data_IF_149906995670
#
_entry.id   IF_149906995670
#
_cell.length_a   1.000
_cell.length_b   1.000
_cell.length_c   1.000
_cell.angle_alpha   90.00
_cell.angle_beta   90.00
_cell.angle_gamma   90.00
#
_symmetry.space_group_name_H-M   'P 1'
#
loop_
_entity.id
_entity.type
_entity.pdbx_description
1 polymer ?
#
# COMPACT_ATOMS: atom_id res chain seq x y z
N UNK A 1 -28.89 -0.45 -21.29
CA UNK A 1 -28.92 1.39 -21.15
C UNK A 1 -27.80 0.86 -19.49
N UNK A 2 -26.62 1.04 -19.37
CA UNK A 2 -26.22 1.30 -18.52
C UNK A 2 -25.98 2.26 -18.14
N UNK A 3 -26.61 3.24 -17.12
CA UNK A 3 -26.67 4.21 -16.11
C UNK A 3 -25.27 4.21 -15.53
N UNK A 4 -24.00 4.74 -15.79
CA UNK A 4 -22.96 4.86 -14.38
C UNK A 4 -23.75 5.92 -13.71
N UNK A 5 -23.73 5.75 -12.82
CA UNK A 5 -23.96 6.97 -11.61
C UNK A 5 -22.42 7.78 -11.22
N UNK A 6 -22.18 8.49 -11.93
CA UNK A 6 -20.83 9.17 -11.91
C UNK A 6 -21.61 9.63 -10.26
N UNK A 7 -21.44 8.98 -8.78
CA UNK A 7 -21.30 9.98 -7.75
C UNK A 7 -20.59 10.86 -7.97
N UNK A 8 -20.71 12.06 -7.55
CA UNK A 8 -19.86 12.97 -7.34
C UNK A 8 -18.75 12.45 -6.26
N UNK A 9 -17.31 12.18 -7.14
CA UNK A 9 -16.32 11.89 -6.26
C UNK A 9 -15.97 13.36 -5.80
N UNK A 10 -15.61 13.58 -4.42
CA UNK A 10 -14.82 14.76 -4.29
C UNK A 10 -13.42 14.43 -4.43
N UNK A 11 -13.17 15.16 -5.40
CA UNK A 11 -11.17 14.71 -5.55
C UNK A 11 -10.80 14.79 -4.32
N UNK A 12 -9.92 14.16 -3.97
CA UNK A 12 -9.33 14.40 -2.97
C UNK A 12 -7.90 14.88 -4.31
N UNK A 13 -7.05 15.74 -3.74
CA UNK A 13 -6.41 16.27 -4.40
C UNK A 13 -5.23 15.06 -4.67
N UNK A 14 -5.23 15.18 -6.69
CA UNK A 14 -4.24 14.12 -6.92
C UNK A 14 -3.34 15.10 -7.46
N UNK A 15 -3.01 16.34 -6.73
CA UNK A 15 -1.88 17.37 -7.31
C UNK A 15 -1.61 17.91 -5.68
N UNK A 16 -0.67 18.51 -6.04
CA UNK A 16 -0.42 19.15 -4.69
C UNK A 16 0.59 18.21 -3.53
N UNK A 17 -0.03 18.80 -2.24
CA UNK A 17 0.87 18.10 -1.34
C UNK A 17 -0.29 17.74 0.07
N UNK A 18 -0.28 16.25 0.35
CA UNK A 18 -0.67 15.56 1.32
C UNK A 18 -0.42 15.58 2.54
N UNK A 19 -0.98 15.99 3.50
CA UNK A 19 -0.70 15.94 5.05
C UNK A 19 -1.15 14.88 5.76
N UNK A 20 -0.26 13.51 6.26
CA UNK A 20 -0.68 12.99 7.30
C UNK A 20 -0.90 12.76 8.67
N UNK A 21 -1.70 12.48 8.40
CA UNK A 21 -2.00 12.33 10.72
C UNK A 21 -1.92 10.18 10.32
N UNK A 22 -0.89 9.73 10.71
CA UNK A 22 -0.08 8.53 11.02
C UNK A 22 -0.42 8.24 12.72
N UNK A 23 -1.17 7.13 12.93
CA UNK A 23 -1.34 6.82 14.22
C UNK A 23 -1.40 5.00 14.07
N UNK A 24 0.01 4.98 15.14
CA UNK A 24 0.00 4.07 15.58
C UNK A 24 -0.69 2.88 16.85
N UNK A 25 -1.10 1.90 16.49
CA UNK A 25 -1.64 1.30 17.52
C UNK A 25 -1.52 -0.21 17.99
N UNK A 26 -1.45 -0.69 18.99
CA UNK A 26 -1.52 -2.03 19.53
C UNK A 26 -2.48 -2.34 19.91
N UNK A 27 -2.52 -3.82 20.07
CA UNK A 27 -3.82 -4.54 20.73
C UNK A 27 -3.35 -4.87 22.22
N UNK A 28 -4.06 -5.55 23.09
CA UNK A 28 -3.75 -6.28 24.33
C UNK A 28 -2.79 -7.57 24.14
N UNK A 29 -1.57 -7.67 24.88
CA UNK A 29 -0.86 -8.92 24.42
C UNK A 29 -1.56 -9.97 24.72
N UNK A 30 -1.46 -10.99 23.32
CA UNK A 30 -2.20 -11.87 22.88
C UNK A 30 -1.21 -12.83 22.86
N UNK A 31 -1.43 -14.10 23.10
CA UNK A 31 -1.08 -15.35 21.98
C UNK A 31 -1.93 -16.49 21.47
N UNK A 32 -2.95 -15.74 20.42
CA UNK A 32 -3.90 -16.15 19.48
C UNK A 32 -2.90 -17.15 18.26
N UNK A 33 -2.96 -18.10 18.00
CA UNK A 33 -2.79 -18.72 16.77
C UNK A 33 -3.11 -18.26 15.45
N UNK A 34 -4.50 -17.65 15.48
CA UNK A 34 -5.28 -16.84 14.48
C UNK A 34 -4.34 -15.45 14.19
N UNK A 35 -3.82 -14.86 14.92
CA UNK A 35 -2.93 -13.76 14.35
C UNK A 35 -1.76 -13.87 14.72
N UNK A 36 -1.05 -12.92 13.66
CA UNK A 36 0.59 -12.77 13.80
C UNK A 36 1.11 -11.89 14.83
N UNK A 37 2.15 -12.49 15.94
CA UNK A 37 2.84 -11.66 16.76
C UNK A 37 2.28 -11.47 18.02
N UNK A 38 1.97 -10.70 18.75
CA UNK A 38 1.84 -11.08 20.06
C UNK A 38 0.74 -9.50 20.59
N UNK A 39 0.28 -8.51 19.62
CA UNK A 39 -0.45 -7.49 19.37
C UNK A 39 0.49 -6.54 20.03
N UNK A 40 1.66 -6.59 19.90
CA UNK A 40 2.77 -5.61 19.92
C UNK A 40 3.71 -5.16 18.71
N UNK A 41 3.70 -3.71 18.32
CA UNK A 41 5.03 -3.93 17.22
C UNK A 41 6.00 -4.89 17.31
N UNK A 42 6.74 -5.55 16.39
CA UNK A 42 8.02 -6.59 16.41
C UNK A 42 9.13 -5.22 16.53
N UNK A 43 9.64 -5.07 17.43
CA UNK A 43 10.71 -4.85 18.42
C UNK A 43 12.50 -5.97 17.18
N UNK A 44 12.23 -7.05 17.51
CA UNK A 44 13.64 -8.69 16.76
C UNK A 44 12.88 -9.28 16.45
N UNK A 45 13.12 -9.35 14.61
CA UNK A 45 12.70 -10.33 14.62
C UNK A 45 12.68 -11.88 15.02
N UNK A 46 11.69 -12.70 14.92
CA UNK A 46 11.54 -13.99 15.54
C UNK A 46 11.70 -15.09 14.45
N UNK A 47 11.77 -14.66 12.94
CA UNK A 47 11.19 -15.61 11.97
C UNK A 47 12.75 -16.14 11.68
N UNK A 48 12.74 -16.15 10.15
CA UNK A 48 13.82 -16.97 9.22
C UNK A 48 14.85 -14.94 9.35
N UNK A 49 16.31 -15.40 9.20
CA UNK A 49 17.04 -14.71 8.87
C UNK A 49 17.46 -14.16 8.00
N UNK A 50 17.52 -13.44 7.12
CA UNK A 50 18.20 -13.68 6.13
C UNK A 50 19.57 -12.87 6.08
N UNK A 51 20.48 -13.75 6.52
CA UNK A 51 21.30 -12.57 6.80
C UNK A 51 21.85 -11.37 6.50
N UNK A 52 22.17 -11.07 5.14
CA UNK A 52 22.13 -9.33 4.00
C UNK A 52 21.97 -8.59 3.93
N UNK A 53 20.29 -9.36 3.76
CA UNK A 53 19.31 -7.93 3.72
C UNK A 53 17.88 -8.52 4.43
N UNK A 54 17.45 -7.70 5.04
CA UNK A 54 16.09 -8.12 5.30
C UNK A 54 14.90 -6.94 5.31
N UNK A 55 13.47 -6.82 4.38
CA UNK A 55 13.13 -5.91 4.19
C UNK A 55 12.40 -5.80 5.26
N UNK A 56 12.08 -4.35 5.65
CA UNK A 56 11.34 -3.90 6.57
C UNK A 56 11.93 -4.30 8.02
N UNK A 57 12.94 -4.26 8.42
CA UNK A 57 14.14 -5.21 9.43
C UNK A 57 12.91 -4.39 10.93
N UNK A 58 13.22 -4.77 12.07
CA UNK A 58 12.83 -4.39 13.01
C UNK A 58 13.81 -3.47 13.93
N UNK A 59 14.20 -2.37 14.64
CA UNK A 59 12.51 -2.49 15.34
C UNK A 59 11.21 -1.38 14.54
N UNK A 60 10.02 -2.00 14.49
CA UNK A 60 9.30 -0.90 13.76
C UNK A 60 8.47 -0.10 15.03
N UNK A 61 9.30 0.90 15.01
CA UNK A 61 9.39 2.21 15.80
C UNK A 61 8.75 3.50 15.26
N UNK A 62 8.88 4.59 15.54
CA UNK A 62 8.32 5.61 15.32
C UNK A 62 8.81 6.12 13.75
N UNK A 63 10.49 5.88 13.98
CA UNK A 63 11.57 5.81 12.69
C UNK A 63 11.50 5.16 11.76
N UNK A 64 10.84 4.09 11.88
CA UNK A 64 10.76 2.86 10.96
C UNK A 64 9.57 3.70 9.84
N UNK A 65 8.40 3.98 10.77
CA UNK A 65 6.99 4.47 9.93
C UNK A 65 7.65 5.72 9.22
N UNK A 66 8.40 6.63 9.66
CA UNK A 66 8.82 7.83 8.82
C UNK A 66 9.83 7.41 7.46
N UNK A 67 9.96 6.29 7.81
CA UNK A 67 11.14 6.16 6.73
C UNK A 67 10.13 5.21 5.73
N UNK A 68 8.85 4.71 6.15
CA UNK A 68 8.20 4.18 4.89
C UNK A 68 7.38 5.49 4.26
N UNK A 69 6.72 6.52 5.41
CA UNK A 69 6.38 7.63 4.84
C UNK A 69 7.11 8.29 3.75
N UNK A 70 8.72 8.59 4.31
CA UNK A 70 9.34 9.47 2.89
C UNK A 70 9.45 7.97 2.03
N UNK A 71 9.43 7.24 2.09
CA UNK A 71 9.65 5.81 0.91
C UNK A 71 8.47 6.66 0.23
N UNK A 72 7.22 6.61 0.38
CA UNK A 72 6.01 6.79 -0.65
C UNK A 72 5.88 8.42 -0.70
N UNK A 73 6.22 9.28 -0.11
CA UNK A 73 6.37 10.38 -0.80
C UNK A 73 7.36 10.99 -1.24
N UNK A 74 8.49 10.23 -1.73
CA UNK A 74 9.21 10.27 -2.80
C UNK A 74 8.78 9.42 -4.18
N UNK A 75 8.35 8.14 -3.98
CA UNK A 75 7.48 6.94 -4.85
C UNK A 75 7.03 8.22 -5.66
N UNK A 76 6.05 9.05 -4.76
CA UNK A 76 4.58 9.63 -5.54
C UNK A 76 5.29 10.97 -6.53
N UNK A 77 5.85 11.74 -6.10
CA UNK A 77 7.33 12.77 -5.97
C UNK A 77 7.67 12.49 -7.63
N UNK A 78 8.09 11.04 -7.70
CA UNK A 78 8.61 10.74 -9.29
C UNK A 78 7.97 10.57 -10.22
N UNK A 79 7.23 9.56 -9.79
CA UNK A 79 5.84 9.00 -10.67
C UNK A 79 4.71 9.86 -11.64
N UNK A 80 4.98 10.90 -10.10
CA UNK A 80 4.03 12.41 -10.63
C UNK A 80 4.26 13.60 -11.25
N UNK A 81 6.02 13.28 -11.73
CA UNK A 81 6.54 14.36 -12.15
C UNK A 81 6.96 15.63 -11.42
N UNK A 82 6.70 16.00 -10.44
CA UNK A 82 6.58 16.75 -8.91
C UNK A 82 5.08 17.50 -9.07
N UNK A 83 4.32 16.60 -9.19
CA UNK A 83 2.99 17.36 -9.52
C UNK A 83 2.28 16.78 -8.50
N UNK A 84 2.40 16.00 -7.70
CA UNK A 84 2.17 15.25 -5.97
C UNK A 84 3.14 14.51 -5.06
N UNK A 85 2.92 14.67 -3.74
CA UNK A 85 3.63 14.39 -2.58
C UNK A 85 3.32 14.08 -0.89
N UNK A 86 3.63 13.67 -0.27
CA UNK A 86 3.63 13.77 0.73
C UNK A 86 3.92 14.58 1.46
N UNK A 87 3.33 15.60 2.08
CA UNK A 87 3.81 16.82 3.02
C UNK A 87 4.68 16.33 4.16
N UNK A 88 6.02 15.92 4.24
CA UNK A 88 6.91 15.40 5.25
C UNK A 88 6.94 16.65 6.45
N UNK A 89 6.97 17.88 6.50
CA UNK A 89 7.41 18.41 7.18
C UNK A 89 5.80 19.34 8.15
N UNK A 90 4.82 18.74 7.55
CA UNK A 90 3.76 19.59 8.47
C UNK A 90 2.61 17.47 8.80
N UNK A 91 3.25 16.65 8.35
CA UNK A 91 2.83 15.28 8.44
C UNK A 91 3.22 14.62 10.17
N UNK A 92 2.48 14.12 10.69
CA UNK A 92 2.75 13.61 11.75
C UNK A 92 2.59 12.19 12.12
N UNK A 93 3.34 11.62 12.95
CA UNK A 93 3.06 10.54 13.72
C UNK A 93 2.74 10.40 15.09
N UNK A 94 1.41 9.53 15.84
CA UNK A 94 1.34 9.85 17.14
C UNK A 94 0.94 7.94 17.63
N UNK A 95 1.27 8.09 18.97
CA UNK A 95 1.47 8.90 19.91
C UNK A 95 3.19 9.01 19.76
N UNK A 96 3.38 10.56 20.04
CA UNK A 96 5.53 10.92 20.07
C UNK A 96 5.67 9.97 21.26
N UNK A 97 7.22 9.75 20.49
CA UNK A 97 7.79 8.84 20.93
C UNK A 97 8.30 7.74 20.27
N UNK A 98 9.09 7.23 20.45
CA UNK A 98 10.21 6.05 19.99
C UNK A 98 8.95 4.86 19.48
N UNK A 99 9.00 4.34 20.97
CA UNK A 99 8.21 2.83 20.98
C UNK A 99 6.64 2.85 21.33
N UNK A 100 5.88 3.88 21.39
CA UNK A 100 4.86 4.30 21.86
C UNK A 100 3.65 4.08 20.85
N UNK A 101 3.04 3.26 21.07
CA UNK A 101 1.70 2.84 20.23
C UNK A 101 0.22 3.03 21.19
N UNK A 102 -0.58 3.04 20.57
CA UNK A 102 -1.96 3.53 21.55
C UNK A 102 -2.42 2.22 21.48
N UNK A 103 -2.71 1.42 22.37
CA UNK A 103 -3.20 0.12 22.88
C UNK A 103 -4.81 0.00 22.82
N UNK A 104 -5.49 -0.53 21.88
CA UNK A 104 -6.50 -1.07 21.74
C UNK A 104 -7.63 -1.51 22.86
N UNK A 105 -8.77 -1.82 23.12
CA UNK A 105 -9.11 -2.49 24.43
C UNK A 105 -9.32 -3.85 23.94
N UNK A 106 -9.50 -4.05 22.32
CA UNK A 106 -9.87 -5.01 21.91
C UNK A 106 -8.99 -5.86 21.07
N UNK A 107 -8.73 -6.72 21.01
CA UNK A 107 -7.57 -8.57 20.37
C UNK A 107 -7.88 -7.78 18.78
N UNK A 108 -6.62 -8.29 17.97
CA UNK A 108 -6.41 -8.34 16.61
C UNK A 108 -7.14 -9.15 16.33
N UNK A 109 -7.61 -10.10 16.43
CA UNK A 109 -8.67 -10.81 15.94
C UNK A 109 -10.06 -10.68 15.78
N UNK A 110 -10.53 -10.01 16.92
CA UNK A 110 -11.98 -9.00 17.24
C UNK A 110 -11.77 -8.39 15.88
N UNK A 111 -11.02 -7.52 15.18
CA UNK A 111 -11.05 -6.55 14.25
C UNK A 111 -11.52 -7.64 12.82
N UNK A 112 -10.75 -8.89 12.64
CA UNK A 112 -11.34 -9.51 11.73
C UNK A 112 -11.61 -11.17 11.88
N UNK A 113 -12.80 -11.70 12.26
CA UNK A 113 -13.34 -12.70 12.73
C UNK A 113 -13.12 -13.85 11.62
N UNK A 114 -12.12 -14.70 11.48
CA UNK A 114 -12.14 -15.44 10.50
C UNK A 114 -13.39 -16.43 10.22
N UNK A 115 -13.99 -16.62 9.10
CA UNK A 115 -15.03 -17.13 8.53
C UNK A 115 -16.15 -16.18 8.41
N UNK A 116 -16.31 -15.20 8.43
CA UNK A 116 -17.50 -14.37 8.99
C UNK A 116 -17.12 -12.83 7.82
N UNK A 117 -17.28 -12.88 6.90
CA UNK A 117 -16.66 -12.28 5.45
C UNK A 117 -17.70 -11.30 5.11
N UNK A 118 -19.32 -11.39 5.59
CA UNK A 118 -19.90 -10.26 5.85
C UNK A 118 -20.03 -9.32 6.65
N UNK A 119 -19.38 -9.82 7.87
CA UNK A 119 -18.72 -8.64 8.91
C UNK A 119 -17.20 -8.01 9.05
N UNK A 120 -16.93 -9.06 8.28
CA UNK A 120 -15.27 -8.15 8.22
C UNK A 120 -14.89 -6.16 7.88
N UNK A 121 -15.99 -6.14 7.19
CA UNK A 121 -15.56 -4.77 7.14
C UNK A 121 -16.29 -3.62 7.69
N UNK A 122 -17.76 -4.02 8.47
CA UNK A 122 -17.58 -3.51 9.87
C UNK A 122 -16.93 -3.46 11.24
N UNK A 123 -16.11 -4.23 11.15
CA UNK A 123 -15.16 -4.82 12.05
C UNK A 123 -13.86 -3.77 11.89
N UNK A 124 -13.29 -3.81 10.17
CA UNK A 124 -12.25 -3.07 9.99
C UNK A 124 -12.58 -1.74 10.19
N UNK A 125 -14.08 -0.82 9.42
CA UNK A 125 -13.92 0.38 9.86
C UNK A 125 -13.85 0.57 11.26
N UNK A 126 -14.46 -0.41 12.19
CA UNK A 126 -14.44 -0.11 13.69
C UNK A 126 -13.10 0.09 14.56
N UNK A 127 -12.27 -0.75 14.00
CA UNK A 127 -10.77 -0.87 14.01
C UNK A 127 -10.24 0.87 13.77
N UNK A 128 -10.62 1.21 12.62
CA UNK A 128 -10.12 2.77 12.11
C UNK A 128 -10.56 3.45 13.29
N UNK A 129 -12.43 3.55 13.55
CA UNK A 129 -12.90 4.35 14.51
C UNK A 129 -11.90 4.46 16.24
N UNK A 130 -12.12 2.76 16.61
CA UNK A 130 -11.47 2.86 17.71
C UNK A 130 -9.79 3.84 17.70
N UNK A 131 -8.87 3.01 16.67
CA UNK A 131 -7.81 4.17 16.96
C UNK A 131 -8.26 5.55 16.64
N UNK A 132 -8.94 6.40 16.21
CA UNK A 132 -9.51 7.62 16.26
C UNK A 132 -9.34 8.24 17.32
N UNK A 133 -10.83 7.46 18.17
CA UNK A 133 -11.20 8.30 19.28
C UNK A 133 -10.17 7.60 20.01
N UNK A 134 -9.28 7.17 20.42
CA UNK A 134 -8.15 6.51 21.34
C UNK A 134 -7.29 7.62 21.42
N UNK A 135 -6.18 8.26 19.98
CA UNK A 135 -5.42 8.74 19.77
C UNK A 135 -5.90 10.44 20.09
N UNK A 136 -7.46 10.74 20.13
CA UNK A 136 -7.88 12.28 20.05
C UNK A 136 -8.11 11.83 21.28
N UNK A 137 -8.56 11.10 22.39
CA UNK A 137 -8.63 10.71 23.66
C UNK A 137 -7.18 11.14 24.71
N UNK A 138 -6.39 10.75 24.14
CA UNK A 138 -5.20 10.37 24.87
C UNK A 138 -4.08 11.89 24.56
N UNK A 139 -3.76 12.27 23.15
CA UNK A 139 -3.44 13.00 22.75
C UNK A 139 -3.85 14.80 22.35
N UNK A 140 -5.31 14.28 22.28
CA UNK A 140 -5.74 15.94 21.68
C UNK A 140 -5.93 15.83 20.38
N UNK A 141 -5.41 15.33 19.54
CA UNK A 141 -5.05 15.42 17.86
C UNK A 141 -6.77 16.01 17.17
N UNK A 142 -5.94 16.87 17.07
CA UNK A 142 -7.26 17.55 15.68
C UNK A 142 -7.05 17.61 14.64
N UNK A 143 -8.04 16.73 14.04
CA UNK A 143 -7.87 15.83 12.85
C UNK A 143 -8.02 17.07 11.19
N UNK A 144 -8.49 17.86 11.88
CA UNK A 144 -8.63 19.43 10.52
C UNK A 144 -7.49 19.64 10.33
N UNK A 145 -6.55 19.59 10.92
CA UNK A 145 -5.19 19.65 10.41
C UNK A 145 -4.36 19.16 9.41
N UNK A 146 -4.66 17.50 9.12
CA UNK A 146 -4.48 16.87 8.51
C UNK A 146 -5.55 16.34 7.00
N UNK A 147 -4.75 15.42 5.54
CA UNK A 147 -5.69 15.81 4.27
C UNK A 147 -6.02 14.07 4.83
N UNK A 148 -5.48 13.29 5.36
CA UNK A 148 -5.40 11.89 5.50
C UNK A 148 -4.82 11.01 6.93
N UNK A 149 -5.90 10.35 7.29
CA UNK A 149 -5.80 9.39 8.34
C UNK A 149 -4.97 8.11 8.01
N UNK A 150 -3.61 7.72 8.60
CA UNK A 150 -3.78 6.37 8.13
C UNK A 150 -3.37 5.80 9.62
N UNK A 151 -4.07 4.60 9.67
CA UNK A 151 -3.19 3.95 10.84
C UNK A 151 -2.91 2.74 10.46
N UNK A 152 -1.24 2.71 11.70
CA UNK A 152 -0.83 1.76 11.36
C UNK A 152 -0.90 0.15 12.35
N UNK A 153 -1.55 -0.42 12.54
CA UNK A 153 -1.26 -1.74 13.59
C UNK A 153 -0.03 -2.63 13.60
N UNK A 154 -0.04 -3.30 14.58
CA UNK A 154 0.79 -4.20 15.11
C UNK A 154 0.64 -5.72 14.63
N UNK A 155 1.26 -6.80 13.94
CA UNK A 155 1.00 -7.77 13.13
C UNK A 155 1.08 -7.27 11.45
N UNK A 156 1.28 -8.54 11.18
CA UNK A 156 0.96 -8.27 9.73
C UNK A 156 -0.10 -8.51 8.59
N UNK A 157 0.08 -7.75 7.32
CA UNK A 157 -1.33 -8.07 6.55
C UNK A 157 -1.73 -8.74 6.13
N UNK A 158 -3.49 -9.17 6.15
CA UNK A 158 -3.92 -10.21 5.68
C UNK A 158 -4.09 -10.03 4.11
N UNK A 159 -3.26 -9.10 3.57
CA UNK A 159 -2.86 -8.71 1.93
C UNK A 159 -2.05 -10.30 0.96
N UNK A 160 -1.62 -11.29 1.80
CA UNK A 160 -1.35 -12.42 0.77
C UNK A 160 -1.52 -13.55 1.36
N UNK A 161 -2.62 -13.81 1.88
CA UNK A 161 -3.28 -15.01 1.98
C UNK A 161 -2.77 -15.81 1.35
N UNK A 162 -2.32 -17.65 1.67
CA UNK A 162 -2.37 -19.09 0.58
C UNK A 162 -3.27 -19.58 1.12
N UNK A 163 -4.59 -19.89 0.12
CA UNK A 163 -5.88 -20.10 0.44
C UNK A 163 -5.70 -21.72 0.84
N UNK A 164 -6.19 -22.35 1.90
CA UNK A 164 -5.74 -23.39 2.76
C UNK A 164 -4.45 -23.59 3.39
N UNK A 165 -3.63 -22.54 3.39
CA UNK A 165 -2.26 -23.09 4.06
C UNK A 165 -2.19 -21.72 4.73
N UNK A 166 -3.03 -20.82 5.41
CA UNK A 166 -3.11 -19.31 6.21
C UNK A 166 -2.91 -19.95 7.74
N UNK A 167 -1.67 -19.76 8.52
CA UNK A 167 -1.69 -20.10 9.72
C UNK A 167 -2.80 -19.38 10.67
N UNK A 168 -2.22 -17.12 9.91
CA UNK A 168 -2.79 -16.53 10.56
C UNK A 168 -4.11 -15.94 10.16
N UNK A 169 -5.55 -16.61 9.82
CA UNK A 169 -6.12 -15.96 9.15
C UNK A 169 -7.13 -14.74 9.47
N UNK A 170 -6.66 -14.49 10.80
CA UNK A 170 -7.76 -13.67 11.55
C UNK A 170 -6.38 -11.84 11.76
N UNK A 171 -5.61 -12.12 10.71
CA UNK A 171 -4.72 -11.08 10.43
C UNK A 171 -5.29 -9.58 9.74
N UNK A 172 -5.19 -8.50 10.04
CA UNK A 172 -5.96 -7.51 9.32
C UNK A 172 -5.64 -7.44 8.18
N UNK A 173 -6.10 -7.12 6.84
CA UNK A 173 -5.95 -6.42 5.44
C UNK A 173 -5.72 -5.22 5.58
N UNK A 174 -4.61 -4.76 4.38
CA UNK A 174 -4.82 -3.30 4.68
C UNK A 174 -5.77 -2.98 3.75
N UNK A 175 -6.82 -1.99 4.47
CA UNK A 175 -7.51 -1.11 3.46
C UNK A 175 -7.92 0.13 3.36
N UNK A 176 -8.43 0.71 2.40
CA UNK A 176 -8.77 2.32 1.98
C UNK A 176 -9.96 2.09 2.89
N UNK A 177 -10.57 2.82 3.94
CA UNK A 177 -11.76 3.06 4.76
C UNK A 177 -12.24 4.19 4.00
N UNK A 178 -13.52 4.14 2.92
CA UNK A 178 -14.25 5.03 2.19
C UNK A 178 -15.48 5.29 3.14
N UNK A 179 -16.21 6.35 2.48
CA UNK A 179 -17.07 7.54 3.03
C UNK A 179 -18.39 6.31 3.63
N UNK A 180 -18.06 5.28 2.19
CA UNK A 180 -20.00 4.67 2.21
C UNK A 180 -19.39 3.24 3.56
N UNK A 181 -17.89 2.98 3.51
CA UNK A 181 -17.80 1.67 4.94
C UNK A 181 -18.15 2.94 5.95
N UNK A 182 -17.56 4.15 6.48
CA UNK A 182 -17.94 4.91 7.66
C UNK A 182 -19.49 4.97 7.47
N UNK A 183 -20.36 5.51 6.53
CA UNK A 183 -21.86 5.52 6.56
C UNK A 183 -22.69 4.33 7.48
N UNK A 184 -22.17 3.07 6.49
CA UNK A 184 -22.80 1.97 6.79
C UNK A 184 -22.64 1.04 7.61
N UNK A 185 -21.45 1.54 8.47
CA UNK A 185 -20.79 0.73 9.37
C UNK A 185 -20.48 1.31 10.94
N UNK A 186 -20.02 3.10 11.28
CA UNK A 186 -20.21 3.42 12.38
C UNK A 186 -21.95 4.49 12.60
N UNK A 187 -22.13 3.93 14.15
CA UNK A 187 -23.20 4.46 14.54
C UNK A 187 -23.63 6.17 14.21
N UNK A 188 -24.53 6.03 13.43
CA UNK A 188 -24.90 7.56 13.01
C UNK A 188 -24.46 7.90 11.70
N UNK A 189 -24.02 7.08 10.94
CA UNK A 189 -23.36 7.13 9.80
C UNK A 189 -22.71 8.34 9.37
N UNK A 190 -22.02 8.17 10.23
CA UNK A 190 -20.66 9.59 10.50
C UNK A 190 -19.66 9.26 11.18
N UNK A 191 -18.32 9.56 11.12
CA UNK A 191 -16.79 10.02 12.23
C UNK A 191 -16.86 11.06 12.43
N UNK A 192 -17.07 11.82 13.50
CA UNK A 192 -17.35 13.41 13.32
C UNK A 192 -16.28 13.44 15.00
N UNK A 193 -14.75 14.00 15.05
CA UNK A 193 -14.61 14.43 16.50
C UNK A 193 -14.23 16.07 16.38
N UNK A 194 -14.83 16.75 17.43
CA UNK A 194 -14.53 17.62 17.82
C UNK A 194 -15.46 18.85 16.57
N UNK A 195 -16.03 18.15 16.14
CA UNK A 195 -17.16 19.01 14.71
C UNK A 195 -16.39 18.83 13.90
N UNK A 196 -15.34 17.76 13.62
CA UNK A 196 -14.64 17.86 11.81
C UNK A 196 -15.16 16.50 11.65
N UNK A 197 -16.04 16.49 10.22
CA UNK A 197 -16.13 14.83 9.94
C UNK A 197 -15.06 14.16 9.51
N UNK A 198 -14.64 12.66 9.71
CA UNK A 198 -13.32 12.11 8.85
C UNK A 198 -14.35 11.39 8.06
N UNK A 199 -14.03 11.58 6.71
CA UNK A 199 -14.15 10.92 5.39
C UNK A 199 -13.79 10.12 4.96
N UNK A 200 -12.53 9.72 4.99
CA UNK A 200 -11.80 8.23 4.42
C UNK A 200 -10.28 7.92 5.23
N UNK A 201 -9.83 6.97 5.40
CA UNK A 201 -8.54 6.98 5.89
C UNK A 201 -7.90 5.40 5.35
N UNK A 202 -6.87 5.39 5.99
CA UNK A 202 -6.15 4.37 5.49
C UNK A 202 -5.52 3.57 7.01
N UNK A 203 -5.88 1.87 6.68
CA UNK A 203 -5.66 0.25 7.95
C UNK A 203 -4.64 0.30 7.00
N UNK A 204 -3.18 -0.16 7.37
CA UNK A 204 -1.97 -0.34 7.19
C UNK A 204 -1.57 -1.62 8.51
N UNK A 205 -1.19 -3.11 7.85
CA UNK A 205 0.11 -3.64 8.86
C UNK A 205 1.48 -2.90 8.93
N UNK A 206 1.78 -3.33 10.28
CA UNK A 206 3.21 -2.69 10.44
C UNK A 206 4.40 -3.48 9.54
N UNK A 207 3.77 -4.39 9.15
CA UNK A 207 4.66 -5.14 7.47
C UNK A 207 3.89 -5.63 7.04
N UNK A 208 4.24 -6.06 5.48
CA UNK A 208 3.95 -7.43 4.66
C UNK A 208 5.41 -8.96 4.58
N UNK A 209 6.00 -8.69 5.67
CA UNK A 209 7.30 -9.37 5.48
C UNK A 209 6.97 -10.65 6.44
N UNK A 210 6.67 -11.55 5.92
CA UNK A 210 6.04 -13.01 7.06
C UNK A 210 7.62 -13.54 7.27
N UNK A 211 8.38 -13.44 6.83
CA UNK A 211 9.47 -13.75 7.37
C UNK A 211 10.46 -13.21 8.60
N UNK A 212 9.54 -11.88 9.10
CA UNK A 212 9.87 -11.48 10.31
C UNK A 212 8.93 -12.45 11.49
N UNK A 213 8.45 -13.42 11.74
CA UNK A 213 7.97 -14.10 12.69
C UNK A 213 8.23 -15.38 12.90
N UNK A 214 7.64 -16.36 13.57
CA UNK A 214 7.83 -17.59 14.29
C UNK A 214 7.42 -18.38 12.66
N UNK A 215 6.05 -17.62 12.60
CA UNK A 215 5.07 -18.63 11.55
C UNK A 215 5.91 -19.10 10.58
N UNK A 216 6.74 -17.79 9.81
CA UNK A 216 7.65 -18.67 8.46
C UNK A 216 8.36 -19.72 8.70
N UNK A 217 8.69 -20.30 9.77
CA UNK A 217 9.22 -21.77 10.20
C UNK A 217 8.14 -22.73 9.56
N UNK A 218 6.79 -22.38 9.57
CA UNK A 218 6.11 -23.52 9.03
C UNK A 218 5.85 -23.13 7.59
N UNK A 219 5.71 -21.99 7.47
CA UNK A 219 4.93 -21.71 5.91
C UNK A 219 6.38 -21.88 5.15
N UNK A 220 7.49 -21.19 5.24
CA UNK A 220 8.60 -21.56 4.53
C UNK A 220 9.63 -22.83 4.80
N UNK A 221 9.38 -23.54 5.84
CA UNK A 221 10.57 -24.32 5.91
C UNK A 221 10.95 -25.80 4.57
N UNK A 222 10.10 -25.80 4.14
CA UNK A 222 10.48 -26.70 2.81
C UNK A 222 11.06 -26.52 1.31
N UNK A 223 11.00 -24.95 1.95
CA UNK A 223 11.11 -23.88 0.28
C UNK A 223 12.82 -23.52 0.66
N UNK A 224 13.78 -23.85 -0.88
CA UNK A 224 14.94 -24.04 -1.15
C UNK A 224 15.35 -22.79 -0.66
N UNK A 225 14.81 -21.48 -0.98
CA UNK A 225 14.92 -20.18 -0.85
C UNK A 225 13.86 -19.63 0.51
N UNK A 226 13.81 -19.47 1.58
CA UNK A 226 12.65 -18.94 2.26
C UNK A 226 12.82 -17.15 1.73
N UNK A 227 14.34 -16.23 2.17
CA UNK A 227 14.44 -15.28 1.88
C UNK A 227 13.96 -14.84 0.30
N UNK A 228 13.54 -15.10 -0.90
CA UNK A 228 13.23 -15.05 -1.97
C UNK A 228 11.30 -14.61 -1.63
N UNK A 229 10.83 -14.66 -0.20
CA UNK A 229 9.13 -14.67 -0.03
C UNK A 229 9.28 -13.37 1.19
N UNK A 230 10.36 -12.49 1.82
CA UNK A 230 10.13 -11.20 1.50
C UNK A 230 9.09 -9.96 0.71
N UNK A 231 8.66 -9.36 1.66
CA UNK A 231 7.43 -8.43 0.81
C UNK A 231 7.43 -7.56 1.68
N UNK A 232 8.03 -5.85 1.49
CA UNK A 232 7.68 -4.60 2.04
C UNK A 232 6.30 -4.16 1.99
N UNK A 233 6.57 -3.09 2.91
CA UNK A 233 5.09 -2.74 3.31
C UNK A 233 4.92 -1.26 2.47
N UNK A 234 6.00 -0.66 1.36
CA UNK A 234 5.73 0.41 0.56
C UNK A 234 4.88 0.17 -0.22
N UNK A 235 4.91 -0.92 -1.13
CA UNK A 235 3.97 -0.60 -2.32
C UNK A 235 2.56 -0.87 -1.72
N UNK A 236 2.41 -1.49 -0.74
CA UNK A 236 0.96 -1.77 -0.19
C UNK A 236 0.55 0.04 0.19
N UNK A 237 1.29 0.46 0.80
CA UNK A 237 1.08 2.11 1.44
C UNK A 237 0.73 2.92 0.09
N UNK A 238 1.98 2.78 -1.35
CA UNK A 238 1.79 3.12 -1.95
C UNK A 238 0.57 3.19 -2.64
N UNK A 239 -0.01 2.35 -3.13
CA UNK A 239 -1.55 1.77 -3.51
C UNK A 239 -2.78 2.15 -2.75
N UNK A 240 -2.59 2.39 -1.23
CA UNK A 240 -3.34 2.68 -0.19
C UNK A 240 -3.76 4.56 -0.67
N UNK A 241 -2.72 4.71 -0.30
CA UNK A 241 -2.55 6.55 -0.62
C UNK A 241 -3.22 6.72 -2.22
N UNK A 242 -2.78 5.50 -3.82
CA UNK A 242 -3.51 5.83 -4.79
C UNK A 242 -4.94 6.42 -4.43
N UNK A 243 -5.59 5.06 -3.79
CA UNK A 243 -6.92 5.02 -3.70
C UNK A 243 -7.35 6.08 -2.91
N UNK A 244 -6.82 7.19 -1.66
CA UNK A 244 -7.04 8.04 -0.68
C UNK A 244 -6.93 9.40 -1.93
N UNK A 245 -6.29 9.37 -2.95
CA UNK A 245 -6.12 10.11 -3.85
C UNK A 245 -7.31 10.30 -5.20
N UNK A 246 -7.56 9.18 -4.69
CA UNK A 246 -8.89 9.23 -6.03
C UNK A 246 -8.93 8.37 -7.71
N UNK A 247 -7.40 7.28 -7.45
CA UNK A 247 -6.49 6.37 -8.63
C UNK A 247 -7.74 5.40 -7.97
N UNK A 248 -8.65 5.02 -9.36
CA UNK A 248 -9.50 3.75 -9.34
C UNK A 248 -8.50 2.60 -9.44
N UNK A 249 -9.20 1.32 -8.75
CA UNK A 249 -8.30 0.12 -9.18
C UNK A 249 -8.50 -0.48 -10.54
N UNK A 250 -7.31 -0.87 -11.20
CA UNK A 250 -7.33 -1.67 -12.20
C UNK A 250 -7.18 -2.99 -12.35
N UNK A 251 -8.07 -3.47 -10.92
CA UNK A 251 -8.66 -5.12 -11.41
C UNK A 251 -10.11 -4.91 -11.03
N UNK A 252 -10.80 -6.65 -11.59
CA UNK A 252 -12.22 -6.21 -11.14
C UNK A 252 -12.50 -6.40 -10.07
N UNK A 253 -13.17 -5.52 -8.81
CA UNK A 253 -13.35 -5.75 -7.63
C UNK A 253 -13.99 -7.04 -7.14
N UNK A 254 -14.87 -7.09 -7.80
CA UNK A 254 -15.66 -8.56 -7.64
C UNK A 254 -15.38 -9.87 -7.43
N UNK A 255 -14.07 -9.69 -8.39
CA UNK A 255 -13.66 -10.98 -8.69
C UNK A 255 -12.35 -11.20 -8.50
N UNK A 256 -11.88 -9.95 -8.05
CA UNK A 256 -10.22 -9.89 -7.75
C UNK A 256 -9.29 -10.15 -9.16
N UNK A 257 -9.90 -10.31 -10.46
CA UNK A 257 -9.36 -10.44 -11.83
C UNK A 257 -8.29 -9.57 -11.93
N UNK A 258 -7.06 -9.33 -11.95
CA UNK A 258 -6.04 -8.34 -12.63
C UNK A 258 -6.61 -8.13 -14.23
N UNK A 259 -6.07 -6.43 -13.60
CA UNK A 259 -6.37 -6.12 -15.50
C UNK A 259 -5.32 -5.58 -16.12
N UNK A 260 -4.76 -5.08 -15.42
CA UNK A 260 -3.07 -4.69 -15.76
C UNK A 260 -2.01 -5.14 -15.48
N UNK A 261 -1.89 -5.98 -14.31
CA UNK A 261 -0.98 -6.75 -13.53
C UNK A 261 -0.03 -5.91 -12.78
N UNK A 262 1.39 -6.19 -13.29
CA UNK A 262 2.62 -5.90 -12.70
C UNK A 262 3.22 -4.42 -13.20
N UNK A 263 2.17 -4.15 -14.53
CA UNK A 263 2.48 -3.05 -14.79
C UNK A 263 1.82 -1.56 -14.64
N UNK A 264 0.96 -1.48 -13.31
CA UNK A 264 0.26 -0.55 -12.94
C UNK A 264 0.22 -0.53 -11.39
N UNK A 265 0.46 0.73 -10.50
CA UNK A 265 0.21 0.71 -9.01
C UNK A 265 -1.17 0.14 -8.59
N UNK A 266 -1.73 0.73 -9.37
CA UNK A 266 -3.63 0.69 -9.02
C UNK A 266 -3.58 -1.68 -9.64
N UNK A 267 -3.10 -2.31 -9.59
CA UNK A 267 -3.07 -3.92 -9.66
C UNK A 267 -1.85 -4.60 -8.79
N UNK A 268 -1.59 -5.40 -9.76
CA UNK A 268 -0.48 -6.22 -9.05
C UNK A 268 1.04 -5.68 -9.02
N UNK A 269 1.44 -4.62 -9.42
CA UNK A 269 2.55 -3.61 -10.06
C UNK A 269 2.66 -2.93 -8.39
N UNK A 270 1.98 -2.62 -7.40
CA UNK A 270 2.27 -2.28 -6.26
C UNK A 270 3.32 -3.72 -5.18
N UNK A 271 2.90 -4.81 -6.01
CA UNK A 271 4.24 -6.13 -5.02
C UNK A 271 5.45 -6.11 -6.15
N UNK A 272 6.24 -5.09 -7.04
CA UNK A 272 7.05 -5.10 -7.93
C UNK A 272 8.30 -4.55 -7.31
N UNK A 273 9.31 -5.59 -6.92
CA UNK A 273 10.53 -5.56 -6.30
C UNK A 273 10.11 -6.02 -4.96
N UNK A 274 9.25 -6.78 -4.68
CA UNK A 274 8.88 -7.29 -3.79
C UNK A 274 8.21 -6.15 -2.86
N UNK A 275 7.84 -5.83 -3.08
CA UNK A 275 6.51 -4.25 -2.40
C UNK A 275 7.46 -2.80 -1.85
N UNK A 276 8.74 -3.21 -2.24
CA UNK A 276 9.81 -1.96 -2.29
C UNK A 276 10.09 -1.26 -2.60
N UNK A 277 9.55 -1.61 -4.42
CA UNK A 277 9.54 -0.66 -5.74
C UNK A 277 8.66 -0.72 -6.51
N UNK A 278 7.21 -0.54 -5.96
CA UNK A 278 5.86 -0.47 -6.91
C UNK A 278 6.11 0.29 -8.51
N UNK A 279 5.05 -0.28 -9.26
CA UNK A 279 5.35 0.47 -10.58
C UNK A 279 4.74 1.53 -10.71
N UNK A 280 4.88 2.09 -11.89
CA UNK A 280 4.65 3.93 -11.65
C UNK A 280 2.86 3.54 -12.12
N UNK A 281 1.96 4.22 -11.57
CA UNK A 281 1.13 4.08 -11.92
C UNK A 281 0.67 4.47 -13.69
N UNK A 282 -0.52 3.45 -14.40
CA UNK A 282 -0.46 3.43 -16.14
C UNK A 282 -0.47 5.06 -16.82
N UNK A 283 -0.11 4.86 -17.98
CA UNK A 283 -0.50 6.40 -18.50
C UNK A 283 -1.81 6.29 -18.85
N UNK A 284 -2.65 5.63 -18.58
CA UNK A 284 -4.20 6.14 -18.31
C UNK A 284 -4.53 6.65 -16.76
N UNK A 285 -3.78 6.30 -15.35
CA UNK A 285 -3.76 6.54 -14.61
C UNK A 285 -3.40 7.94 -14.34
N UNK A 286 -2.03 7.91 -14.39
CA UNK A 286 -1.18 9.89 -14.55
C UNK A 286 -2.05 10.89 -15.36
N UNK A 287 -2.43 10.19 -16.85
CA UNK A 287 -3.71 11.53 -17.24
C UNK A 287 -4.94 11.74 -16.40
N UNK A 288 -5.29 10.35 -16.20
CA UNK A 288 -6.57 10.52 -15.34
C UNK A 288 -6.27 11.46 -14.30
N UNK A 289 -5.08 11.35 -13.60
CA UNK A 289 -4.65 12.05 -12.17
C UNK A 289 -4.40 13.68 -12.15
N UNK A 290 -4.12 14.04 -13.90
CA UNK A 290 -3.83 15.04 -14.71
C UNK A 290 -2.25 15.14 -14.15
N UNK A 291 -1.55 14.45 -14.05
CA UNK A 291 -0.23 14.38 -13.82
C UNK A 291 0.84 14.11 -15.16
N UNK A 292 0.13 14.07 -16.27
CA UNK A 292 0.52 14.06 -18.06
C UNK A 292 -0.33 14.47 -18.58
N UNK A 293 -0.02 15.19 -19.94
CA UNK A 293 -1.08 15.57 -20.43
C UNK A 293 -0.51 14.67 -22.24
N UNK A 294 -1.26 13.82 -22.73
CA UNK A 294 -1.06 12.87 -23.72
C UNK A 294 -1.20 13.46 -25.17
N UNK A 295 0.13 13.54 -25.78
CA UNK A 295 -0.32 14.19 -27.37
C UNK A 295 -0.98 13.25 -28.40
N UNK A 296 -1.74 13.98 -28.52
CA UNK A 296 -2.30 13.33 -29.84
C UNK A 296 -2.15 12.87 -30.90
N UNK A 297 -2.21 11.75 -31.86
CA UNK A 297 -1.36 11.46 -32.70
C UNK A 297 -2.20 11.25 -33.60
N UNK A 298 -1.85 11.87 -34.91
CA UNK A 298 -3.04 12.02 -36.39
C UNK A 298 -2.24 11.60 -36.92
N UNK A 299 -2.86 10.86 -38.21
CA UNK A 299 -2.36 9.68 -39.08
C UNK A 299 -0.95 10.12 -39.76
N UNK A 300 -0.22 8.91 -40.10
CA UNK A 300 0.78 8.89 -40.33
C UNK A 300 2.30 9.86 -40.12
N UNK A 301 2.30 9.99 -38.60
CA UNK A 301 3.29 10.78 -37.76
C UNK A 301 4.27 9.60 -37.07
N UNK A 302 5.55 10.11 -37.53
CA UNK A 302 6.51 9.22 -36.54
C UNK A 302 6.35 10.31 -35.46
N UNK A 303 7.12 9.36 -34.16
CA UNK A 303 7.02 10.20 -32.89
C UNK A 303 7.82 9.28 -32.38
N UNK A 304 8.59 9.99 -31.29
CA UNK A 304 9.95 9.40 -30.50
C UNK A 304 9.05 9.37 -29.17
N UNK A 305 8.80 8.21 -28.12
CA UNK A 305 8.64 8.15 -26.85
C UNK A 305 9.43 7.77 -26.01
N UNK A 306 10.73 8.93 -25.64
CA UNK A 306 11.77 8.48 -24.52
C UNK A 306 11.49 8.07 -23.24
N UNK A 307 11.75 7.00 -22.48
CA UNK A 307 11.01 6.79 -21.35
C UNK A 307 11.41 7.44 -20.25
N UNK A 308 10.35 8.21 -19.21
CA UNK A 308 10.40 8.85 -18.11
C UNK A 308 10.67 10.54 -18.24
N UNK A 309 9.91 10.93 -19.55
CA UNK A 309 9.92 12.26 -19.51
C UNK A 309 8.32 12.56 -19.17
N UNK A 310 7.99 13.08 -18.88
CA UNK A 310 7.01 13.96 -18.28
C UNK A 310 6.20 14.19 -19.90
N UNK A 311 4.91 14.05 -20.08
CA UNK A 311 4.29 14.42 -21.01
C UNK A 311 4.39 13.41 -22.58
N UNK A 312 4.92 12.19 -22.30
CA UNK A 312 5.44 11.35 -23.33
C UNK A 312 4.42 10.28 -23.80
N UNK A 313 3.43 10.68 -23.49
CA UNK A 313 2.33 9.75 -23.68
C UNK A 313 1.41 9.77 -25.28
N UNK A 314 1.70 9.44 -25.90
CA UNK A 314 0.64 9.25 -27.34
C UNK A 314 -0.51 8.70 -27.09
N UNK A 315 -1.81 9.59 -27.70
CA UNK A 315 -2.69 9.15 -27.57
C UNK A 315 -3.73 8.98 -29.31
N UNK A 316 -4.14 7.85 -29.46
CA UNK A 316 -4.62 7.27 -30.75
C UNK A 316 -5.89 6.84 -30.63
N UNK A 317 -6.67 8.08 -31.30
CA UNK A 317 -8.29 7.64 -31.44
C UNK A 317 -8.64 6.30 -32.55
N UNK A 318 -9.27 6.03 -31.63
CA UNK A 318 -9.82 5.37 -32.70
C UNK A 318 -11.11 5.72 -33.01
N UNK A 319 -12.25 6.10 -32.16
CA UNK A 319 -13.57 6.82 -32.20
C UNK A 319 -13.80 8.07 -31.33
N UNK A 320 -15.15 8.77 -31.11
CA UNK A 320 -14.82 9.73 -30.45
C UNK A 320 -14.83 9.23 -28.60
N UNK A 321 -15.23 7.88 -28.26
CA UNK A 321 -15.53 7.84 -27.46
C UNK A 321 -13.77 6.55 -26.45
N UNK A 322 -13.44 6.14 -27.65
CA UNK A 322 -12.46 5.09 -27.88
C UNK A 322 -10.97 5.35 -28.06
N UNK A 323 -9.82 5.22 -27.46
CA UNK A 323 -8.21 5.85 -27.85
C UNK A 323 -7.06 4.65 -27.19
N UNK A 324 -5.74 4.56 -28.04
CA UNK A 324 -5.12 3.82 -26.83
C UNK A 324 -4.46 5.16 -26.53
N UNK A 325 -3.41 4.78 -25.29
CA UNK A 325 -2.38 5.31 -24.86
C UNK A 325 -1.48 4.37 -24.83
N UNK A 326 -0.17 5.47 -25.59
CA UNK A 326 1.05 4.51 -25.67
C UNK A 326 2.07 5.00 -24.89
N UNK A 327 2.95 4.50 -24.21
CA UNK A 327 3.96 4.95 -23.53
C UNK A 327 5.28 3.89 -23.79
N UNK A 328 6.49 4.73 -23.37
CA UNK A 328 7.54 3.50 -23.72
C UNK A 328 8.31 3.43 -22.27
N UNK A 329 8.26 2.54 -21.46
CA UNK A 329 8.84 1.69 -19.75
C UNK A 329 10.09 1.47 -20.29
N UNK A 330 10.94 1.60 -19.24
CA UNK A 330 12.28 1.18 -18.79
C UNK A 330 11.76 0.79 -17.05
N UNK A 331 12.45 -0.39 -16.90
CA UNK A 331 12.65 -0.79 -15.49
C UNK A 331 14.14 0.01 -15.02
N UNK A 332 14.40 0.55 -15.27
CA UNK A 332 15.53 1.76 -14.55
C UNK A 332 14.70 2.80 -13.32
N UNK A 333 15.77 2.33 -12.21
CA UNK A 333 14.85 3.10 -10.73
C UNK A 333 15.11 4.37 -11.08
N UNK A 334 16.60 4.89 -11.02
CA UNK A 334 17.25 5.70 -11.56
C UNK A 334 18.27 5.74 -12.80
N UNK A 335 18.96 6.98 -12.53
CA UNK A 335 20.07 6.34 -13.89
C UNK A 335 20.96 5.51 -14.01
N UNK A 336 20.66 4.63 -15.04
CA UNK A 336 21.89 3.23 -14.99
C UNK A 336 21.39 2.25 -14.13
N UNK A 337 20.32 2.41 -12.80
CA UNK A 337 20.28 1.47 -12.19
C UNK A 337 18.48 0.76 -12.18
N UNK A 338 18.57 -0.15 -12.73
CA UNK A 338 17.56 -0.91 -13.35
C UNK A 338 16.62 -1.66 -12.26
N UNK A 339 15.28 -2.18 -12.15
CA UNK A 339 15.04 -2.96 -10.98
C UNK A 339 16.17 -4.50 -10.74
N UNK A 340 16.07 -4.65 -12.16
CA UNK A 340 17.20 -5.82 -12.61
C UNK A 340 17.97 -5.42 -12.09
N UNK A 341 18.90 -4.74 -11.82
CA UNK A 341 20.17 -4.28 -11.52
C UNK A 341 20.25 -4.42 -10.25
N UNK A 342 19.33 -3.67 -9.29
CA UNK A 342 19.12 -3.84 -7.82
C UNK A 342 18.59 -4.77 -7.50
N UNK A 343 18.10 -5.93 -7.98
CA UNK A 343 17.78 -7.26 -7.63
C UNK A 343 18.90 -8.12 -7.72
N UNK A 344 19.53 -8.15 -8.70
CA UNK A 344 21.09 -8.79 -8.79
C UNK A 344 22.14 -8.40 -7.69
N UNK A 345 22.13 -7.37 -7.74
CA UNK A 345 23.48 -6.55 -6.81
C UNK A 345 22.37 -7.10 -5.30
N UNK A 346 20.89 -7.13 -4.74
CA UNK A 346 20.74 -7.50 -3.60
C UNK A 346 21.55 -10.00 -3.71
N UNK A 347 20.87 -9.73 -4.59
CA UNK A 347 21.19 -11.66 -5.12
C UNK A 347 22.82 -11.66 -4.50
N UNK A 348 23.75 -10.89 -5.81
CA UNK A 348 24.62 -10.95 -4.58
C UNK A 348 25.75 -11.05 -3.72
N UNK A 349 24.93 -9.84 -2.88
CA UNK A 349 25.36 -9.70 -1.39
C UNK A 349 24.66 -10.36 -0.55
N UNK A 350 23.42 -11.62 -1.28
CA UNK A 350 22.91 -12.55 -0.39
C UNK A 350 24.31 -13.85 -0.24
N UNK A 351 24.95 -13.61 -1.06
CA UNK A 351 25.74 -15.24 -1.20
C UNK A 351 24.82 -16.20 -1.84
N UNK A 352 23.53 -15.93 -2.35
CA UNK A 352 22.95 -17.33 -2.90
C UNK A 352 23.81 -17.55 -4.02
N UNK A 353 23.89 -18.89 -4.65
CA UNK A 353 24.62 -20.00 -5.43
C UNK A 353 23.99 -19.20 -6.69
N UNK A 354 22.32 -19.34 -6.85
CA UNK A 354 21.62 -19.41 -7.89
C UNK A 354 20.87 -18.18 -8.08
N UNK A 355 20.87 -17.67 -9.26
CA UNK A 355 20.02 -16.58 -9.78
C UNK A 355 18.59 -17.69 -9.72
N UNK A 356 17.53 -17.33 -9.06
CA UNK A 356 16.28 -17.61 -8.36
C UNK A 356 15.27 -16.91 -9.80
N UNK A 357 14.35 -17.60 -9.84
CA UNK A 357 12.96 -17.24 -11.02
C UNK A 357 12.75 -15.53 -10.55
N UNK A 358 13.27 -14.65 -9.86
CA UNK A 358 12.85 -13.29 -9.78
C UNK A 358 12.88 -12.95 -11.42
N UNK A 359 14.10 -13.26 -11.91
CA UNK A 359 14.14 -12.52 -13.52
C UNK A 359 13.45 -13.55 -14.21
N UNK A 360 12.77 -14.70 -14.04
CA UNK A 360 11.58 -15.33 -14.67
C UNK A 360 10.24 -14.56 -14.62
N UNK A 361 9.99 -14.44 -13.56
CA UNK A 361 8.67 -13.44 -13.57
C UNK A 361 8.43 -12.23 -13.91
N UNK A 362 9.61 -11.31 -14.21
CA UNK A 362 9.75 -10.60 -15.17
C UNK A 362 10.02 -10.50 -16.53
N UNK A 363 10.11 -11.41 -17.24
CA UNK A 363 10.40 -12.32 -18.56
C UNK A 363 9.87 -13.02 -18.90
N UNK A 364 9.21 -13.62 -18.07
CA UNK A 364 8.21 -15.18 -18.74
C UNK A 364 6.79 -14.47 -19.11
N UNK A 365 6.48 -13.41 -18.77
CA UNK A 365 5.40 -12.71 -19.84
C UNK A 365 5.50 -11.95 -21.01
N UNK A 366 6.64 -12.06 -22.04
CA UNK A 366 7.13 -11.49 -23.13
C UNK A 366 6.39 -12.82 -24.21
#
# INVERSE_FOLDING_TARGET
>A
IFFLFVSSIIFSNTTGELKLCAIRVSFPLEDDESTTGNGQFLKIANGINCLKYTIDPPPHNRSYFESQIKAVSSYFDSVSYGAFKVDLENSDIFPFGEDNSYELDSSMASYNPYGQSSQSEGKITRLFQDAIVLAHSEDGIDFSEYDLIVVFHAGIGQDFSLPFLDPTPQDIPSTYIDRDMIKENIEGGSLVINGYEILHGIILPETQNHLLYEISNDMFSSASSPCDYQYGLTGTFALMIGFAIGLPPLWNIETGKSGVGIFGLMDQGSNNGRGIIPAPPTAWSRVYAGWEEPVDITFNTNIELPSRYKNNIAKVKINDSEYFLIENRDNSIIENISIDSLQYIMWKESGEDSITPFINILFDSS
#
